data_IF_285490973234
#
_entry.id   IF_285490973234
#
_cell.length_a   1.000
_cell.length_b   1.000
_cell.length_c   1.000
_cell.angle_alpha   90.00
_cell.angle_beta   90.00
_cell.angle_gamma   90.00
#
_symmetry.space_group_name_H-M   'P 1'
#
loop_
_entity.id
_entity.type
_entity.pdbx_description
1 polymer ?
#
# COMPACT_ATOMS: atom_id res chain seq x y z
N UNK A 1 11.42 -9.21 -70.84
CA UNK A 1 11.59 -8.34 -69.86
C UNK A 1 12.72 -8.57 -69.68
N UNK A 2 14.16 -7.64 -69.43
CA UNK A 2 15.52 -7.36 -69.61
C UNK A 2 15.86 -7.50 -67.85
N UNK A 3 15.95 -8.80 -67.28
CA UNK A 3 16.36 -8.63 -65.88
C UNK A 3 17.68 -7.96 -65.56
N UNK A 4 17.53 -6.61 -64.65
CA UNK A 4 18.54 -5.97 -64.81
C UNK A 4 19.51 -6.16 -63.82
N UNK A 5 20.37 -7.06 -63.71
CA UNK A 5 20.87 -7.70 -62.97
C UNK A 5 22.03 -6.79 -62.27
N UNK A 6 22.06 -5.91 -62.19
CA UNK A 6 23.32 -4.79 -62.33
C UNK A 6 22.30 -4.01 -60.52
N UNK A 7 20.87 -4.06 -60.64
CA UNK A 7 20.08 -3.60 -59.73
C UNK A 7 19.65 -4.90 -58.56
N UNK A 8 19.78 -6.26 -58.50
CA UNK A 8 19.60 -7.48 -58.14
C UNK A 8 20.84 -7.73 -56.80
N UNK A 9 22.38 -7.51 -57.85
CA UNK A 9 23.20 -7.40 -57.13
C UNK A 9 23.47 -6.43 -56.09
N UNK A 10 23.32 -5.49 -56.52
CA UNK A 10 23.25 -4.16 -55.59
C UNK A 10 22.14 -4.20 -54.01
N UNK A 11 21.01 -5.05 -54.56
CA UNK A 11 20.21 -5.22 -53.07
C UNK A 11 20.39 -6.03 -52.37
N UNK A 12 21.06 -7.34 -52.91
CA UNK A 12 21.78 -8.47 -52.15
C UNK A 12 22.84 -7.80 -51.76
N UNK A 13 23.77 -7.23 -52.15
CA UNK A 13 24.80 -6.18 -51.07
C UNK A 13 24.49 -5.43 -49.92
N UNK A 14 23.24 -4.81 -50.37
CA UNK A 14 23.13 -3.81 -49.05
C UNK A 14 22.24 -4.76 -48.04
N UNK A 15 21.67 -6.00 -48.54
CA UNK A 15 20.93 -6.56 -47.73
C UNK A 15 21.98 -7.73 -46.03
N UNK A 16 23.04 -7.79 -47.21
CA UNK A 16 24.03 -8.14 -46.24
C UNK A 16 24.79 -7.82 -45.39
N UNK A 17 24.83 -6.13 -45.18
CA UNK A 17 24.94 -5.15 -44.52
C UNK A 17 24.29 -4.78 -42.89
N UNK A 18 22.97 -5.21 -43.09
CA UNK A 18 22.16 -5.59 -41.73
C UNK A 18 23.01 -6.46 -40.40
N UNK A 19 24.30 -6.14 -39.91
CA UNK A 19 24.45 -6.70 -38.22
C UNK A 19 22.99 -6.21 -37.59
N UNK A 20 22.47 -7.23 -36.89
CA UNK A 20 21.89 -7.17 -35.80
C UNK A 20 22.69 -6.66 -34.58
N UNK A 21 22.38 -5.25 -34.37
CA UNK A 21 23.49 -5.50 -32.92
C UNK A 21 22.78 -6.26 -31.76
N UNK A 22 24.01 -7.31 -30.83
CA UNK A 22 23.81 -7.96 -30.34
C UNK A 22 22.80 -7.16 -29.15
N UNK A 23 21.18 -7.92 -29.10
CA UNK A 23 20.83 -7.47 -27.71
C UNK A 23 21.78 -7.32 -26.29
N UNK A 24 22.09 -5.69 -26.04
CA UNK A 24 23.12 -5.63 -24.63
C UNK A 24 21.99 -6.68 -23.47
N UNK A 25 22.77 -7.44 -22.76
CA UNK A 25 22.52 -8.29 -21.86
C UNK A 25 22.76 -7.96 -20.61
N UNK A 26 21.66 -7.32 -20.23
CA UNK A 26 21.67 -6.09 -18.99
C UNK A 26 21.14 -7.08 -17.61
N UNK A 27 22.33 -8.01 -16.92
CA UNK A 27 22.38 -8.77 -16.34
C UNK A 27 22.58 -7.89 -15.03
N UNK A 28 21.89 -7.61 -14.31
CA UNK A 28 22.58 -7.22 -12.72
C UNK A 28 22.54 -8.58 -12.03
N UNK A 29 23.85 -8.71 -11.92
CA UNK A 29 24.21 -10.41 -11.25
C UNK A 29 23.94 -10.41 -10.03
N UNK A 30 24.18 -9.02 -9.00
CA UNK A 30 23.70 -8.72 -7.55
C UNK A 30 22.98 -7.58 -7.10
N UNK A 31 22.37 -7.45 -6.44
CA UNK A 31 22.13 -6.30 -5.90
C UNK A 31 21.47 -6.48 -4.14
N UNK A 32 21.60 -5.30 -3.62
CA UNK A 32 20.97 -5.20 -2.49
C UNK A 32 20.41 -4.11 -2.09
N UNK A 33 18.57 -4.41 -2.04
CA UNK A 33 18.04 -3.04 -2.03
C UNK A 33 17.45 -2.36 -0.30
N UNK A 34 18.44 -1.61 0.23
CA UNK A 34 18.01 -1.97 1.68
C UNK A 34 17.00 -1.09 2.26
N UNK A 35 15.78 -0.80 1.09
CA UNK A 35 14.74 0.22 1.22
C UNK A 35 14.35 0.87 -0.35
N UNK A 36 13.22 1.59 -0.73
CA UNK A 36 12.79 1.89 -1.46
C UNK A 36 11.22 2.44 -1.59
N UNK A 37 10.76 2.60 -2.50
CA UNK A 37 9.52 2.90 -3.53
C UNK A 37 9.07 3.65 -4.05
N UNK A 38 7.67 4.12 -4.65
CA UNK A 38 7.63 5.34 -5.60
C UNK A 38 6.25 4.93 -6.05
N UNK A 39 6.14 5.79 -7.02
CA UNK A 39 4.72 5.92 -7.46
C UNK A 39 4.75 5.37 -8.99
N UNK A 40 3.96 4.32 -9.43
CA UNK A 40 4.55 3.76 -10.85
C UNK A 40 2.80 4.00 -11.64
N UNK A 41 2.82 4.74 -12.33
CA UNK A 41 1.51 4.66 -13.31
C UNK A 41 1.45 4.60 -14.58
N UNK A 42 0.05 3.53 -14.63
CA UNK A 42 -0.08 3.07 -16.58
C UNK A 42 -1.76 3.46 -16.74
N UNK A 43 -1.58 4.11 -17.24
CA UNK A 43 -2.72 5.03 -17.60
C UNK A 43 -3.64 5.92 -16.69
N UNK A 44 -4.49 5.21 -16.31
CA UNK A 44 -5.47 5.84 -15.15
C UNK A 44 -4.80 5.29 -13.88
N UNK A 45 -4.23 3.88 -13.94
CA UNK A 45 -4.37 3.98 -12.34
C UNK A 45 -2.74 3.88 -12.02
N UNK A 46 -2.65 4.18 -10.64
CA UNK A 46 -1.77 4.67 -10.17
C UNK A 46 -1.32 3.71 -8.69
N UNK A 47 -0.22 3.29 -8.74
CA UNK A 47 0.27 2.32 -7.62
C UNK A 47 1.29 2.56 -7.08
N UNK A 48 1.03 3.10 -5.54
CA UNK A 48 2.25 3.41 -4.94
C UNK A 48 2.49 2.04 -3.90
N UNK A 49 3.91 2.52 -3.49
CA UNK A 49 4.48 1.24 -3.05
C UNK A 49 6.18 1.23 -2.36
N UNK A 50 6.67 0.71 -1.03
CA UNK A 50 7.72 0.48 -0.94
C UNK A 50 8.30 -0.76 -0.76
N UNK A 51 9.53 -0.73 -1.09
CA UNK A 51 10.60 -2.19 -0.79
C UNK A 51 11.65 -1.93 0.46
N UNK A 52 11.43 -3.28 0.87
CA UNK A 52 12.50 -2.94 2.39
C UNK A 52 11.85 -2.89 3.43
N UNK A 53 10.64 -2.38 3.92
CA UNK A 53 10.00 -1.98 5.12
C UNK A 53 10.23 -3.12 6.12
N UNK A 54 11.35 -2.27 7.17
CA UNK A 54 11.44 -3.12 8.08
C UNK A 54 10.24 -3.86 8.77
N UNK A 55 10.07 -4.65 9.36
CA UNK A 55 8.81 -5.26 10.23
C UNK A 55 8.17 -4.35 11.60
N UNK A 56 6.76 -4.34 10.98
CA UNK A 56 6.31 -3.88 11.61
C UNK A 56 6.08 -3.27 12.91
N UNK A 57 5.95 -2.37 13.54
CA UNK A 57 5.94 -2.56 15.04
C UNK A 57 6.71 -0.87 15.89
N UNK A 58 6.15 -0.54 16.49
CA UNK A 58 6.59 0.57 17.43
C UNK A 58 7.84 0.07 18.33
N UNK A 59 8.98 0.57 18.30
CA UNK A 59 10.32 0.88 18.80
C UNK A 59 10.13 1.93 20.22
N UNK A 60 10.27 1.67 21.11
CA UNK A 60 10.28 2.77 22.12
C UNK A 60 11.31 2.93 22.67
N UNK A 61 12.06 3.99 23.08
CA UNK A 61 13.11 4.03 24.03
C UNK A 61 13.31 5.84 24.59
N UNK A 62 12.62 5.54 26.06
CA UNK A 62 12.37 6.78 26.75
C UNK A 62 11.40 8.04 26.00
N UNK A 63 11.66 9.04 25.57
CA UNK A 63 10.95 10.42 24.90
C UNK A 63 11.20 9.76 23.72
N UNK A 64 11.73 8.96 22.99
CA UNK A 64 11.09 8.97 21.26
C UNK A 64 11.12 7.59 20.86
N UNK A 65 10.27 7.78 19.82
CA UNK A 65 9.48 6.41 18.95
C UNK A 65 9.91 6.72 17.96
N UNK A 66 10.22 5.12 17.32
CA UNK A 66 10.29 4.92 15.97
C UNK A 66 9.11 3.91 15.45
N UNK A 67 8.25 4.73 14.46
CA UNK A 67 7.08 3.76 13.90
C UNK A 67 8.13 3.32 12.59
N UNK A 68 8.05 1.45 12.60
CA UNK A 68 8.23 0.89 11.00
C UNK A 68 7.25 0.28 10.83
N UNK A 69 6.49 0.09 9.73
CA UNK A 69 5.65 -0.74 9.12
C UNK A 69 5.04 -0.04 7.99
N UNK A 70 3.90 -0.11 6.72
CA UNK A 70 3.53 0.54 5.96
C UNK A 70 3.72 2.48 6.18
N UNK A 71 3.03 3.22 5.37
CA UNK A 71 3.14 4.38 5.25
C UNK A 71 1.72 4.56 5.19
N UNK A 72 1.45 4.30 6.87
CA UNK A 72 0.17 4.71 7.07
C UNK A 72 0.40 6.64 7.07
N UNK A 73 -0.31 6.77 6.24
CA UNK A 73 -0.41 8.69 6.86
C UNK A 73 -1.10 9.22 8.05
N UNK A 74 -0.36 9.07 8.85
CA UNK A 74 -1.02 9.89 10.10
C UNK A 74 -1.59 11.32 9.51
N UNK A 75 -2.64 11.40 9.52
CA UNK A 75 -3.24 12.54 9.22
C UNK A 75 -3.84 12.78 10.84
N UNK A 76 -3.62 13.57 11.43
CA UNK A 76 -4.27 13.82 12.59
C UNK A 76 -5.75 14.52 12.60
N UNK A 77 -6.62 13.66 11.77
CA UNK A 77 -7.63 13.87 12.04
C UNK A 77 -8.19 12.63 12.89
N UNK A 78 -8.86 13.21 13.90
CA UNK A 78 -10.19 12.02 14.51
C UNK A 78 -10.88 11.44 14.00
N UNK A 79 -10.99 10.46 13.68
CA UNK A 79 -11.69 9.51 13.22
C UNK A 79 -12.20 8.58 13.76
N UNK A 80 -13.73 8.42 14.12
CA UNK A 80 -14.41 8.01 15.19
C UNK A 80 -13.73 6.35 15.16
N UNK A 81 -13.09 5.74 15.99
CA UNK A 81 -12.88 4.34 16.14
C UNK A 81 -11.28 4.13 15.39
N UNK A 82 -10.49 5.01 15.14
CA UNK A 82 -9.11 5.13 14.62
C UNK A 82 -8.34 5.03 16.29
N UNK A 83 -7.66 4.01 16.58
CA UNK A 83 -7.27 3.86 18.07
C UNK A 83 -5.87 3.71 17.50
N UNK A 84 -4.79 3.30 16.78
CA UNK A 84 -3.59 3.68 16.45
C UNK A 84 -2.82 5.00 16.24
N UNK A 85 -4.03 6.13 16.11
CA UNK A 85 -4.20 7.66 15.40
C UNK A 85 -3.31 7.55 14.38
N UNK A 86 -3.53 6.83 13.12
CA UNK A 86 -2.93 6.38 12.07
C UNK A 86 -3.87 7.50 11.01
N UNK A 87 -5.24 7.81 11.19
CA UNK A 87 -5.93 8.17 10.32
C UNK A 87 -6.66 7.91 9.24
N UNK A 88 -7.18 6.45 9.61
CA UNK A 88 -8.06 5.77 8.97
C UNK A 88 -8.59 4.50 10.08
N UNK A 89 -9.42 3.67 9.58
CA UNK A 89 -10.51 2.61 10.25
C UNK A 89 -9.56 1.45 9.79
N UNK A 90 -9.05 0.71 10.38
CA UNK A 90 -8.39 -0.72 10.11
C UNK A 90 -8.32 -2.04 11.02
N UNK A 91 -7.68 -2.83 10.25
CA UNK A 91 -7.43 -3.81 11.55
C UNK A 91 -6.74 -3.47 12.49
N UNK A 92 -5.93 -2.60 12.33
CA UNK A 92 -5.00 -2.42 13.82
C UNK A 92 -5.49 -1.62 14.61
N UNK A 93 -6.84 -1.39 14.43
CA UNK A 93 -7.78 -0.43 15.22
C UNK A 93 -8.30 -1.22 16.51
N UNK A 94 -8.31 -2.89 15.68
CA UNK A 94 -9.00 -3.52 16.39
C UNK A 94 -9.47 -4.05 17.98
N UNK A 95 -7.61 -3.76 17.99
CA UNK A 95 -7.06 -4.68 19.50
C UNK A 95 -7.62 -3.51 21.04
N UNK A 96 -8.22 -2.02 20.46
CA UNK A 96 -8.62 -0.99 21.28
C UNK A 96 -10.18 -1.60 21.51
N UNK A 97 -10.89 -1.75 20.46
CA UNK A 97 -12.33 -1.74 20.82
C UNK A 97 -12.89 -2.78 21.75
N UNK A 98 -11.69 -4.31 21.80
CA UNK A 98 -12.37 -4.98 22.84
C UNK A 98 -11.99 -3.94 24.28
N UNK A 99 -11.13 -2.89 24.67
CA UNK A 99 -11.23 -2.55 26.04
C UNK A 99 -12.44 -1.64 26.28
N UNK A 100 -13.21 -1.39 25.19
CA UNK A 100 -14.22 -0.37 25.14
C UNK A 100 -15.78 -1.69 25.10
N UNK A 101 -15.42 -2.74 25.00
CA UNK A 101 -17.22 -3.72 24.71
C UNK A 101 -17.27 -3.90 26.29
N UNK A 102 -18.43 -3.43 26.47
CA UNK A 102 -19.08 -3.52 27.92
C UNK A 102 -20.18 -4.57 27.47
N UNK A 103 -20.79 -4.50 26.16
CA UNK A 103 -21.94 -4.95 25.55
C UNK A 103 -23.56 -4.26 26.01
N UNK A 104 -24.49 -4.89 25.51
CA UNK A 104 -25.81 -3.99 25.38
C UNK A 104 -26.62 -3.41 26.63
N UNK A 105 -27.01 -2.33 26.26
CA UNK A 105 -26.99 -1.23 27.66
C UNK A 105 -26.43 -1.28 28.46
N UNK A 106 -24.94 -1.22 28.45
CA UNK A 106 -23.92 -0.62 29.53
C UNK A 106 -23.82 0.44 28.83
N UNK A 107 -23.54 1.56 29.29
CA UNK A 107 -23.15 2.70 28.63
C UNK A 107 -22.05 3.01 28.66
N UNK A 108 -21.44 3.58 27.88
CA UNK A 108 -20.46 3.82 27.09
C UNK A 108 -19.48 5.12 27.87
N UNK A 109 -18.36 4.60 28.40
CA UNK A 109 -17.24 5.79 28.90
C UNK A 109 -17.33 7.18 28.23
N UNK A 110 -17.01 8.13 28.31
CA UNK A 110 -16.06 9.38 27.16
C UNK A 110 -15.06 8.78 26.25
N UNK A 111 -14.56 7.93 26.91
CA UNK A 111 -13.50 7.65 26.17
C UNK A 111 -13.74 6.45 24.93
N UNK A 112 -14.67 5.97 25.14
CA UNK A 112 -15.50 4.73 24.43
C UNK A 112 -16.09 5.18 23.27
N UNK A 113 -17.26 6.81 23.63
CA UNK A 113 -17.48 7.39 22.60
C UNK A 113 -17.17 7.14 21.12
N UNK A 114 -15.49 7.18 21.01
CA UNK A 114 -15.39 6.56 19.13
C UNK A 114 -16.01 5.63 18.70
N UNK A 115 -15.95 4.72 19.69
CA UNK A 115 -16.68 3.60 19.25
C UNK A 115 -18.27 2.93 18.73
N UNK A 116 -19.03 3.99 19.34
CA UNK A 116 -20.19 4.00 19.15
C UNK A 116 -20.59 4.54 17.73
N UNK A 117 -20.65 3.50 17.29
CA UNK A 117 -20.56 3.37 15.84
C UNK A 117 -22.27 3.26 14.92
N UNK A 118 -23.16 2.98 15.73
CA UNK A 118 -24.71 3.04 15.80
C UNK A 118 -25.47 4.13 16.55
N UNK A 119 -24.73 4.54 17.44
CA UNK A 119 -25.04 5.82 18.54
C UNK A 119 -26.32 5.86 19.40
N UNK A 120 -26.07 4.24 19.83
CA UNK A 120 -27.45 3.59 20.92
C UNK A 120 -26.99 4.31 22.68
N UNK A 121 -25.53 4.16 22.77
CA UNK A 121 -24.79 4.99 23.63
C UNK A 121 -24.37 3.62 24.28
N UNK A 122 -24.11 2.26 23.76
CA UNK A 122 -23.52 1.06 24.38
C UNK A 122 -22.55 1.37 23.64
N UNK A 123 -21.47 0.42 23.88
CA UNK A 123 -20.58 -0.35 23.10
C UNK A 123 -20.65 -2.16 23.12
N UNK A 124 -20.79 -2.50 22.21
CA UNK A 124 -21.42 -4.06 21.99
C UNK A 124 -21.19 -4.83 20.80
N UNK A 125 -21.98 -5.57 20.63
CA UNK A 125 -21.72 -6.42 18.71
C UNK A 125 -22.25 -5.48 17.67
N UNK A 126 -22.98 -4.82 17.99
CA UNK A 126 -23.86 -3.64 16.89
C UNK A 126 -22.88 -3.11 16.59
N UNK A 127 -21.78 -2.38 17.52
CA UNK A 127 -20.49 -1.82 16.99
C UNK A 127 -19.94 -2.38 16.06
N UNK A 128 -19.41 -3.66 16.64
CA UNK A 128 -18.19 -4.52 15.70
C UNK A 128 -19.33 -4.47 14.26
N UNK A 129 -20.14 -4.61 14.18
CA UNK A 129 -21.30 -5.56 12.64
C UNK A 129 -20.78 -3.92 12.11
N UNK A 130 -20.99 -3.05 12.39
CA UNK A 130 -21.00 -1.60 11.65
C UNK A 130 -19.01 -1.49 11.84
N UNK A 131 -17.97 -1.55 12.56
CA UNK A 131 -16.96 -1.91 12.05
C UNK A 131 -16.24 -2.44 11.08
N UNK A 132 -16.82 -3.43 11.12
CA UNK A 132 -16.51 -4.56 10.24
C UNK A 132 -17.16 -4.33 8.62
N UNK A 133 -18.32 -3.15 8.63
CA UNK A 133 -18.75 -3.31 7.80
C UNK A 133 -17.86 -1.55 6.77
N UNK A 134 -17.43 -0.79 7.51
CA UNK A 134 -16.40 0.29 7.23
C UNK A 134 -15.39 -0.50 6.82
N UNK A 135 -14.37 -1.51 7.43
CA UNK A 135 -12.97 -1.71 6.58
C UNK A 135 -13.70 -2.69 5.74
N UNK A 136 -14.46 -3.73 5.35
CA UNK A 136 -14.59 -3.64 4.07
C UNK A 136 -15.24 -2.82 3.12
N UNK A 137 -14.91 -1.72 3.16
CA UNK A 137 -15.58 -0.67 2.21
C UNK A 137 -14.64 0.15 1.97
N UNK A 138 -13.21 0.02 2.64
CA UNK A 138 -11.95 0.92 2.07
C UNK A 138 -11.16 -0.34 0.94
#
# INVERSE_FOLDING_TARGET
>A
MKTNTRLVVVMLTTLSMVTAAPAADFEMTWHTIDGGGGTSVAGPFTLQGTVGQPDAGVVANGAFELRGGFWSFALDVLVPGDCDHDGDIDLDDQECFVACLLGPNEPATPACNPWDFDGDNDIDLADWADFVRIFQSQ
#
